data_IF_937936503435
#
_entry.id   IF_937936503435
#
_cell.length_a   1.000
_cell.length_b   1.000
_cell.length_c   1.000
_cell.angle_alpha   90.00
_cell.angle_beta   90.00
_cell.angle_gamma   90.00
#
_symmetry.space_group_name_H-M   'P 1'
#
loop_
_entity.id
_entity.type
_entity.pdbx_description
1 polymer ?
#
# COMPACT_ATOMS: atom_id res chain seq x y z
N UNK A 1 -2.99 19.70 32.21
CA UNK A 1 -2.21 18.60 31.83
C UNK A 1 -2.08 18.40 30.08
N UNK A 2 -0.71 18.59 29.39
CA UNK A 2 -0.61 19.03 28.15
C UNK A 2 -1.45 17.77 27.40
N UNK A 3 -2.06 18.46 26.41
CA UNK A 3 -2.30 17.63 25.05
C UNK A 3 -1.55 16.65 24.20
N UNK A 4 -1.36 15.64 24.37
CA UNK A 4 -0.81 14.39 23.19
C UNK A 4 -1.54 14.46 22.01
N UNK A 5 -0.95 14.65 20.92
CA UNK A 5 -1.76 13.93 19.82
C UNK A 5 -0.56 12.61 19.76
N UNK A 6 -1.61 11.57 19.19
CA UNK A 6 -0.97 10.03 19.00
C UNK A 6 -0.46 10.46 17.43
N UNK A 7 0.39 9.64 16.67
CA UNK A 7 0.86 9.99 15.39
C UNK A 7 1.34 8.41 14.66
N UNK A 8 0.57 8.11 14.02
CA UNK A 8 0.86 6.44 13.46
C UNK A 8 1.74 6.61 12.41
N UNK A 9 3.16 6.01 12.43
CA UNK A 9 3.96 5.76 11.33
C UNK A 9 4.22 4.49 11.01
N UNK A 10 4.83 4.20 9.97
CA UNK A 10 5.05 2.55 9.38
C UNK A 10 6.45 2.86 8.38
N UNK A 11 7.56 3.25 9.09
CA UNK A 11 8.95 3.52 8.56
C UNK A 11 9.56 2.95 8.03
N UNK A 12 10.30 3.45 7.42
CA UNK A 12 11.61 2.90 6.16
C UNK A 12 12.72 2.22 6.85
N UNK A 13 13.37 2.78 7.84
CA UNK A 13 13.91 2.27 8.86
C UNK A 13 14.18 1.55 9.77
N UNK A 14 12.66 1.15 9.77
CA UNK A 14 12.51 -0.14 11.05
C UNK A 14 13.05 -1.57 10.25
N UNK A 15 13.65 -2.19 10.94
CA UNK A 15 14.08 -3.58 9.85
C UNK A 15 13.42 -4.60 10.56
N UNK A 16 11.90 -4.57 10.71
CA UNK A 16 11.36 -5.74 11.30
C UNK A 16 9.66 -5.04 10.32
N UNK A 17 8.83 -6.00 10.23
CA UNK A 17 7.54 -5.85 10.01
C UNK A 17 6.56 -6.04 11.26
N UNK A 18 5.66 -5.65 11.23
CA UNK A 18 4.98 -6.69 12.38
C UNK A 18 3.82 -7.53 11.03
N UNK A 19 3.47 -8.77 11.07
CA UNK A 19 2.86 -9.53 10.90
C UNK A 19 1.42 -10.47 11.46
N UNK A 20 0.47 -9.74 11.28
CA UNK A 20 -0.86 -10.28 12.47
C UNK A 20 -1.00 -11.63 12.02
N UNK A 21 -1.71 -12.85 12.63
CA UNK A 21 -2.17 -13.77 12.56
C UNK A 21 -2.95 -13.47 11.17
N UNK A 22 -3.69 -13.26 11.63
CA UNK A 22 -5.44 -13.19 10.95
C UNK A 22 -4.83 -13.04 9.56
N UNK A 23 -4.06 -12.14 9.58
CA UNK A 23 -3.61 -11.79 7.66
C UNK A 23 -3.08 -13.10 7.19
N UNK A 24 -2.36 -13.66 7.75
CA UNK A 24 -1.36 -14.76 7.19
C UNK A 24 -2.51 -16.14 7.06
N UNK A 25 -3.65 -16.31 7.86
CA UNK A 25 -4.73 -16.72 7.61
C UNK A 25 -5.81 -16.80 6.60
N UNK A 26 -6.02 -15.02 6.30
CA UNK A 26 -7.06 -14.78 5.46
C UNK A 26 -5.92 -14.79 3.64
N UNK A 27 -4.68 -14.68 3.92
CA UNK A 27 -3.95 -14.90 2.46
C UNK A 27 -4.08 -17.13 2.44
N UNK A 28 -3.97 -17.60 3.37
CA UNK A 28 -3.83 -18.94 3.79
C UNK A 28 -5.36 -19.64 3.26
N UNK A 29 -6.31 -18.93 3.45
CA UNK A 29 -7.97 -19.09 2.78
C UNK A 29 -7.79 -18.54 1.53
N UNK A 30 -7.60 -17.40 1.03
CA UNK A 30 -7.75 -16.85 0.03
C UNK A 30 -7.34 -17.44 -1.59
N UNK A 31 -8.03 -18.78 -2.03
CA UNK A 31 -7.85 -19.43 -2.72
C UNK A 31 -7.58 -18.95 -4.61
N UNK A 32 -8.13 -17.58 -4.76
CA UNK A 32 -7.79 -17.19 -5.42
C UNK A 32 -5.81 -16.55 -6.19
N UNK A 33 -5.48 -16.38 -4.88
CA UNK A 33 -4.32 -16.37 -5.13
C UNK A 33 -3.14 -17.90 -5.02
N UNK A 34 -2.23 -17.56 -6.06
CA UNK A 34 -1.51 -18.65 -6.73
C UNK A 34 -0.25 -18.99 -5.93
N UNK A 35 0.10 -20.18 -5.29
CA UNK A 35 1.19 -20.61 -4.16
C UNK A 35 1.87 -21.49 -5.12
N UNK A 36 1.65 -21.97 -5.78
CA UNK A 36 2.60 -22.78 -6.35
C UNK A 36 4.19 -22.63 -7.26
N UNK A 37 5.34 -22.76 -6.80
CA UNK A 37 6.27 -22.27 -6.92
C UNK A 37 6.73 -20.84 -6.94
N UNK A 38 7.85 -20.97 -5.98
CA UNK A 38 7.50 -19.32 -4.67
C UNK A 38 9.28 -19.53 -4.69
N UNK A 39 9.36 -18.43 -3.93
CA UNK A 39 10.52 -18.17 -3.09
C UNK A 39 10.96 -18.81 -2.14
N UNK A 40 9.58 -19.52 -1.45
CA UNK A 40 9.75 -19.49 0.19
C UNK A 40 9.18 -18.85 1.15
N UNK A 41 9.15 -17.73 0.72
CA UNK A 41 8.43 -16.13 1.89
C UNK A 41 7.14 -16.86 2.19
N UNK A 42 6.34 -17.03 1.54
CA UNK A 42 4.68 -17.75 1.84
C UNK A 42 4.88 -18.70 2.74
N UNK A 43 5.58 -20.03 2.67
CA UNK A 43 5.64 -21.36 3.39
C UNK A 43 6.78 -20.93 4.60
N UNK A 44 7.52 -19.94 4.62
CA UNK A 44 7.76 -19.58 5.43
C UNK A 44 7.15 -18.38 6.84
N UNK A 45 6.31 -17.51 6.19
CA UNK A 45 5.65 -16.58 6.79
C UNK A 45 4.41 -17.77 7.82
N UNK A 46 3.55 -18.74 6.81
CA UNK A 46 2.71 -19.55 6.92
C UNK A 46 3.34 -20.56 8.61
N UNK A 47 4.74 -21.04 8.44
CA UNK A 47 5.25 -21.78 9.45
C UNK A 47 5.30 -20.83 10.99
N UNK A 48 6.14 -19.42 10.44
CA UNK A 48 5.84 -18.37 11.38
C UNK A 48 4.82 -18.05 12.01
N UNK A 49 3.29 -18.10 11.76
CA UNK A 49 2.06 -17.79 12.04
C UNK A 49 1.59 -19.20 12.82
N UNK A 50 2.40 -20.19 12.65
CA UNK A 50 1.79 -20.89 13.57
C UNK A 50 3.12 -21.42 15.21
N UNK A 51 3.99 -20.71 14.66
CA UNK A 51 5.20 -20.36 16.05
C UNK A 51 4.44 -20.34 17.57
N UNK A 52 4.71 -20.85 18.47
CA UNK A 52 4.57 -20.09 19.67
C UNK A 52 5.34 -18.81 20.34
N UNK A 53 4.48 -18.27 21.11
CA UNK A 53 5.15 -17.25 21.62
C UNK A 53 6.23 -17.95 23.46
N UNK A 54 5.13 -18.65 24.15
CA UNK A 54 5.30 -19.62 24.93
C UNK A 54 5.41 -21.19 25.30
N UNK A 55 5.71 -21.63 26.30
CA UNK A 55 5.67 -23.09 26.12
C UNK A 55 4.16 -23.41 26.01
N UNK A 56 3.46 -24.37 25.08
CA UNK A 56 2.67 -25.11 25.60
C UNK A 56 2.67 -26.60 25.39
N UNK A 57 1.06 -27.02 25.73
CA UNK A 57 1.03 -28.65 25.10
C UNK A 57 0.13 -28.57 24.02
N UNK A 58 0.40 -29.33 23.20
CA UNK A 58 -0.21 -30.33 21.93
C UNK A 58 -0.88 -31.36 21.82
N UNK A 59 -1.88 -32.27 21.54
CA UNK A 59 -2.34 -33.35 21.35
C UNK A 59 -2.52 -34.03 19.82
N UNK A 60 -1.58 -34.75 19.73
CA UNK A 60 -2.42 -35.20 17.96
C UNK A 60 -2.47 -36.96 18.26
N UNK A 61 -3.07 -37.73 18.19
CA UNK A 61 -3.24 -39.02 18.18
C UNK A 61 -3.14 -39.85 19.42
N UNK A 62 -3.55 -39.10 20.62
CA UNK A 62 -3.44 -39.20 21.75
C UNK A 62 -2.17 -38.86 22.36
N UNK A 63 -1.43 -38.92 22.02
CA UNK A 63 -0.02 -38.07 22.39
C UNK A 63 0.38 -36.48 22.76
N UNK A 64 0.66 -36.52 24.01
CA UNK A 64 1.03 -34.98 24.12
C UNK A 64 1.88 -34.42 23.87
N UNK A 65 2.30 -33.17 23.50
CA UNK A 65 3.85 -32.93 22.32
C UNK A 65 4.01 -31.63 23.54
N UNK A 66 4.91 -31.61 24.20
CA UNK A 66 5.38 -30.08 24.44
C UNK A 66 6.13 -29.44 23.21
N UNK A 67 5.35 -27.96 23.07
CA UNK A 67 6.02 -27.16 22.26
C UNK A 67 6.16 -25.73 22.72
N UNK A 68 7.59 -26.01 22.48
CA UNK A 68 8.44 -24.67 23.22
C UNK A 68 8.41 -22.69 22.72
N UNK A 69 8.83 -21.70 22.99
CA UNK A 69 8.61 -20.99 21.97
C UNK A 69 9.49 -21.06 20.53
N UNK A 70 8.60 -20.32 19.71
CA UNK A 70 9.39 -20.96 17.72
C UNK A 70 9.26 -21.93 17.60
N UNK A 71 8.52 -22.91 18.26
CA UNK A 71 8.41 -24.55 17.68
C UNK A 71 6.50 -24.37 16.97
N UNK A 72 5.90 -25.12 16.78
CA UNK A 72 4.96 -26.24 16.57
C UNK A 72 5.23 -27.54 16.47
N UNK A 73 4.15 -28.23 16.85
CA UNK A 73 3.87 -29.54 16.22
C UNK A 73 2.33 -29.68 15.72
N UNK A 74 2.60 -30.43 14.34
CA UNK A 74 1.35 -30.43 13.69
C UNK A 74 1.40 -31.99 12.59
N UNK A 75 0.64 -32.81 11.83
CA UNK A 75 0.40 -33.36 10.53
C UNK A 75 1.06 -32.92 9.40
N UNK A 76 1.60 -33.96 8.94
CA UNK A 76 1.74 -33.85 7.17
C UNK A 76 0.89 -33.36 6.56
N UNK A 77 -0.75 -34.09 6.69
CA UNK A 77 -1.66 -33.18 6.06
C UNK A 77 -2.08 -32.12 6.43
N UNK A 78 -1.88 -31.89 7.71
CA UNK A 78 -2.13 -29.96 8.14
C UNK A 78 -0.98 -29.39 6.91
N UNK A 79 0.10 -29.55 7.49
CA UNK A 79 1.33 -28.59 6.62
C UNK A 79 0.61 -28.62 4.72
N UNK A 80 0.62 -29.95 4.68
CA UNK A 80 -0.26 -29.89 2.90
C UNK A 80 -1.38 -28.93 2.51
N UNK A 81 -2.18 -29.10 3.85
CA UNK A 81 -3.22 -27.75 3.60
C UNK A 81 -3.12 -26.42 3.82
N UNK A 82 -1.62 -26.25 4.66
CA UNK A 82 -1.44 -24.74 5.10
C UNK A 82 -0.84 -24.54 3.44
N UNK A 83 0.14 -25.10 3.25
CA UNK A 83 0.88 -24.47 1.87
C UNK A 83 0.37 -25.21 0.39
N UNK A 84 -1.07 -25.33 0.16
CA UNK A 84 -1.83 -25.69 -0.60
C UNK A 84 -1.32 -26.65 -1.50
N UNK A 85 -0.26 -27.71 -0.97
CA UNK A 85 0.41 -28.63 -1.80
C UNK A 85 -0.42 -29.79 -2.50
N UNK A 86 -0.54 -30.06 -3.61
CA UNK A 86 -1.32 -31.41 -4.11
C UNK A 86 -0.75 -32.88 -3.34
N UNK A 87 -0.09 -32.70 -2.79
CA UNK A 87 0.72 -34.38 -1.98
C UNK A 87 1.61 -33.71 -1.18
N UNK A 88 1.15 -34.61 0.14
CA UNK A 88 1.93 -34.44 1.15
C UNK A 88 3.70 -34.29 0.65
N UNK A 89 4.23 -35.31 -0.03
CA UNK A 89 5.47 -35.39 -0.52
C UNK A 89 5.70 -33.95 -1.08
N UNK A 90 5.27 -33.20 -1.42
CA UNK A 90 5.94 -31.59 -1.62
C UNK A 90 5.84 -31.04 -0.57
N UNK A 91 4.83 -31.17 0.15
CA UNK A 91 5.15 -30.19 1.93
C UNK A 91 5.90 -31.00 2.30
N UNK A 92 6.72 -31.83 2.32
CA UNK A 92 7.90 -32.12 2.84
C UNK A 92 9.14 -31.54 2.42
N UNK A 93 9.19 -31.62 0.89
CA UNK A 93 10.15 -31.33 0.05
C UNK A 93 10.18 -29.47 0.31
N UNK A 94 9.03 -28.83 0.39
CA UNK A 94 9.00 -27.47 1.24
C UNK A 94 9.84 -27.44 2.51
N UNK A 95 9.64 -28.18 3.17
CA UNK A 95 10.18 -28.69 4.74
C UNK A 95 11.47 -28.36 4.58
N UNK A 96 12.08 -29.34 3.63
CA UNK A 96 13.62 -30.05 3.82
C UNK A 96 13.76 -28.71 2.97
N UNK A 97 13.64 -27.87 2.12
CA UNK A 97 14.19 -26.78 1.48
C UNK A 97 14.25 -25.13 2.48
N UNK A 98 13.86 -25.47 3.28
CA UNK A 98 13.24 -24.44 4.30
C UNK A 98 14.59 -24.44 5.53
N UNK A 99 14.24 -26.03 5.71
CA UNK A 99 15.47 -26.66 6.30
C UNK A 99 16.91 -26.34 6.11
N UNK A 100 16.83 -26.71 4.65
CA UNK A 100 18.29 -26.29 3.77
C UNK A 100 18.99 -24.60 4.23
N UNK A 101 18.06 -23.98 3.96
CA UNK A 101 18.49 -22.40 3.64
C UNK A 101 18.52 -21.84 5.13
N UNK A 102 18.50 -22.85 6.32
CA UNK A 102 18.76 -22.40 7.71
C UNK A 102 17.41 -21.58 8.37
N UNK A 103 16.66 -21.80 8.24
CA UNK A 103 15.32 -20.90 8.58
C UNK A 103 14.57 -21.81 9.34
N UNK A 104 14.61 -22.96 9.03
CA UNK A 104 13.67 -23.91 10.40
C UNK A 104 14.65 -25.46 10.23
N UNK A 105 14.08 -25.26 11.56
CA UNK A 105 15.08 -27.03 11.98
C UNK A 105 13.74 -28.14 11.87
N UNK A 106 12.94 -29.35 11.52
CA UNK A 106 11.88 -29.68 11.79
C UNK A 106 12.30 -31.06 11.99
N UNK A 107 12.01 -31.94 12.42
CA UNK A 107 12.12 -33.43 12.71
C UNK A 107 10.69 -34.28 12.19
N UNK A 108 10.35 -35.01 12.05
CA UNK A 108 9.05 -35.92 11.64
C UNK A 108 9.44 -37.30 13.22
N UNK A 109 8.11 -37.14 13.51
CA UNK A 109 7.64 -38.43 14.70
C UNK A 109 6.61 -39.14 14.21
N UNK A 110 6.47 -40.37 15.09
CA UNK A 110 5.50 -41.19 14.67
C UNK A 110 5.32 -41.89 13.58
N UNK A 111 6.78 -42.34 13.13
CA UNK A 111 6.70 -42.41 11.60
C UNK A 111 6.40 -42.18 10.67
N UNK A 112 6.45 -40.84 10.71
CA UNK A 112 6.45 -39.42 9.79
C UNK A 112 5.27 -39.50 9.58
N UNK A 113 3.84 -39.16 10.18
CA UNK A 113 3.01 -38.73 10.53
C UNK A 113 3.30 -37.44 11.06
N UNK A 114 3.88 -37.12 11.99
CA UNK A 114 3.72 -35.66 12.92
C UNK A 114 5.19 -34.87 12.63
N UNK A 115 4.74 -33.58 12.49
CA UNK A 115 5.97 -32.82 12.04
C UNK A 115 5.95 -31.70 13.34
N UNK A 116 7.16 -31.68 14.02
CA UNK A 116 7.65 -31.04 14.87
C UNK A 116 9.01 -29.81 14.05
N UNK A 117 8.50 -28.71 13.92
CA UNK A 117 9.37 -27.58 13.71
C UNK A 117 9.94 -26.70 14.39
N UNK A 118 10.73 -25.61 14.53
CA UNK A 118 11.51 -24.53 15.29
C UNK A 118 11.84 -23.36 13.95
N UNK A 119 11.20 -22.74 14.14
CA UNK A 119 12.03 -20.92 12.89
C UNK A 119 13.17 -20.45 14.01
N UNK A 120 14.26 -20.71 13.21
CA UNK A 120 15.44 -20.91 14.23
C UNK A 120 15.87 -19.08 14.53
N UNK A 121 15.60 -18.14 13.70
CA UNK A 121 15.77 -16.99 14.55
C UNK A 121 14.69 -16.28 15.03
N UNK A 122 13.40 -17.25 15.99
CA UNK A 122 12.09 -16.43 16.16
C UNK A 122 12.41 -15.71 17.41
N UNK A 123 13.39 -15.86 18.52
CA UNK A 123 13.55 -14.92 19.49
C UNK A 123 14.45 -13.79 19.31
N UNK A 124 15.25 -14.03 18.15
CA UNK A 124 15.63 -12.83 17.60
C UNK A 124 14.57 -11.75 17.07
N UNK A 125 13.78 -12.34 16.56
CA UNK A 125 13.10 -11.29 15.84
C UNK A 125 11.48 -10.71 16.35
N UNK A 126 10.97 -11.65 17.86
CA UNK A 126 10.02 -11.33 18.68
C UNK A 126 10.34 -11.33 19.94
N UNK A 127 11.35 -10.61 20.43
CA UNK A 127 12.24 -10.53 21.76
C UNK A 127 10.61 -9.28 22.78
N UNK A 128 10.19 -8.70 21.94
CA UNK A 128 8.93 -7.57 22.55
C UNK A 128 7.72 -8.58 23.08
N UNK A 129 7.75 -9.84 22.67
CA UNK A 129 6.44 -10.46 22.96
C UNK A 129 6.55 -11.29 23.84
N UNK A 130 7.45 -11.17 25.37
CA UNK A 130 7.74 -11.97 25.95
C UNK A 130 6.18 -12.25 26.90
N UNK A 131 6.36 -13.66 27.62
CA UNK A 131 5.40 -14.36 28.54
C UNK A 131 4.23 -14.20 28.97
N UNK A 132 3.40 -13.14 28.38
CA UNK A 132 1.68 -12.53 28.58
C UNK A 132 1.31 -13.07 27.44
N UNK A 133 2.20 -13.13 26.00
CA UNK A 133 0.91 -13.68 24.83
C UNK A 133 0.37 -14.73 24.82
N UNK A 134 -0.55 -14.37 24.45
CA UNK A 134 -1.28 -16.29 24.22
C UNK A 134 -0.60 -16.99 22.76
N UNK A 135 -0.88 -17.92 23.33
CA UNK A 135 -0.57 -18.99 21.96
C UNK A 135 -1.58 -19.20 20.85
N UNK A 136 -2.66 -18.40 21.33
CA UNK A 136 -3.89 -18.28 20.07
C UNK A 136 -3.13 -18.16 18.56
N UNK A 137 -3.84 -19.14 17.63
CA UNK A 137 -3.78 -19.19 16.70
C UNK A 137 -4.23 -18.36 15.19
N UNK A 138 -5.24 -17.68 15.32
CA UNK A 138 -6.66 -16.84 15.05
C UNK A 138 -6.08 -15.16 15.90
N UNK A 139 -5.74 -15.17 16.60
CA UNK A 139 -5.17 -13.89 17.17
C UNK A 139 -3.74 -13.56 17.74
N UNK A 140 -3.12 -12.30 17.04
CA UNK A 140 -1.89 -11.61 17.53
C UNK A 140 -1.01 -11.74 16.56
N UNK A 141 0.19 -11.00 16.84
CA UNK A 141 1.18 -10.89 15.98
C UNK A 141 2.48 -11.47 15.92
N UNK A 142 3.38 -11.57 14.88
CA UNK A 142 4.44 -11.98 15.05
C UNK A 142 5.57 -11.22 14.48
N UNK A 143 6.35 -10.79 14.11
CA UNK A 143 7.55 -9.84 13.32
C UNK A 143 8.75 -10.45 12.34
N UNK A 144 8.52 -10.03 11.29
CA UNK A 144 9.45 -10.36 10.46
C UNK A 144 10.58 -9.97 9.69
N UNK A 145 11.61 -9.90 9.61
CA UNK A 145 12.56 -9.30 9.07
C UNK A 145 12.87 -8.71 7.77
N UNK A 146 12.76 -7.42 7.44
CA UNK A 146 12.62 -7.17 6.33
C UNK A 146 13.56 -7.79 5.39
N UNK A 147 15.03 -7.74 5.78
CA UNK A 147 16.36 -8.25 5.25
C UNK A 147 16.48 -9.89 4.79
N UNK A 148 15.21 -10.26 6.02
CA UNK A 148 15.01 -12.00 5.31
C UNK A 148 13.99 -11.90 4.56
N UNK A 149 12.81 -11.35 4.07
CA UNK A 149 12.25 -11.19 3.01
C UNK A 149 13.23 -10.58 1.71
N UNK A 150 13.92 -9.91 1.85
CA UNK A 150 14.81 -9.68 0.43
C UNK A 150 15.40 -10.26 0.07
N UNK A 151 16.10 -11.42 1.25
CA UNK A 151 17.04 -12.70 0.89
C UNK A 151 15.89 -13.79 0.09
N UNK A 152 14.81 -14.05 0.60
CA UNK A 152 13.99 -15.53 0.14
C UNK A 152 13.85 -15.00 -1.40
N UNK A 153 13.15 -13.57 -1.78
CA UNK A 153 12.02 -13.00 -2.68
C UNK A 153 13.26 -13.28 -3.97
N UNK A 154 14.54 -13.04 -3.51
CA UNK A 154 15.88 -13.27 -4.37
C UNK A 154 16.37 -14.05 -4.63
N UNK A 155 16.32 -15.84 -4.18
CA UNK A 155 17.12 -16.65 -4.26
C UNK A 155 16.27 -17.63 -5.41
N UNK A 156 14.43 -17.61 -5.84
CA UNK A 156 13.76 -18.25 -6.73
C UNK A 156 12.97 -17.39 -7.11
N UNK A 157 12.05 -17.41 -8.24
CA UNK A 157 11.13 -17.05 -8.85
C UNK A 157 9.99 -17.39 -7.56
N UNK A 158 9.39 -15.77 -7.71
CA UNK A 158 7.95 -15.72 -6.83
C UNK A 158 7.02 -16.49 -7.16
N UNK A 159 5.96 -17.09 -6.14
CA UNK A 159 4.56 -17.45 -6.43
C UNK A 159 3.64 -15.97 -6.18
N UNK A 160 3.08 -15.79 -6.61
CA UNK A 160 1.53 -14.45 -6.17
C UNK A 160 1.76 -14.53 -5.08
N UNK A 161 1.98 -15.46 -4.27
CA UNK A 161 1.36 -15.27 -2.78
C UNK A 161 3.12 -14.54 -2.18
N UNK A 162 4.10 -14.71 -2.80
CA UNK A 162 5.55 -14.17 -2.49
C UNK A 162 5.34 -12.66 -2.48
N UNK A 163 4.84 -12.35 -3.33
CA UNK A 163 4.44 -11.05 -4.58
C UNK A 163 3.81 -10.24 -3.47
N UNK A 164 2.52 -10.65 -2.85
CA UNK A 164 1.32 -10.05 -1.85
C UNK A 164 2.26 -9.58 -0.51
N UNK A 165 2.79 -10.95 0.04
CA UNK A 165 3.84 -10.80 1.48
C UNK A 165 5.16 -9.57 1.01
N UNK A 166 6.05 -9.61 -0.44
CA UNK A 166 7.03 -8.75 -0.17
C UNK A 166 6.18 -7.51 -0.51
N UNK A 167 5.06 -6.84 -1.31
CA UNK A 167 4.61 -5.97 -1.12
C UNK A 167 4.01 -5.26 0.31
N UNK A 168 3.44 -6.44 0.82
CA UNK A 168 3.23 -6.03 2.40
C UNK A 168 4.33 -5.68 3.36
N UNK A 169 5.54 -6.29 3.45
CA UNK A 169 6.53 -5.71 3.90
C UNK A 169 7.37 -4.50 3.14
N UNK A 170 7.00 -4.43 2.04
CA UNK A 170 7.91 -2.86 1.33
C UNK A 170 6.71 -1.51 1.90
N UNK A 171 5.41 -2.05 2.26
CA UNK A 171 4.91 -0.31 2.78
C UNK A 171 5.46 0.29 3.39
N UNK A 172 4.93 1.36 3.28
CA UNK A 172 5.71 2.58 3.84
C UNK A 172 4.24 3.32 4.41
N UNK A 173 4.09 3.84 5.74
CA UNK A 173 2.99 4.99 6.15
C UNK A 173 3.73 5.68 6.72
N UNK A 174 3.15 7.34 6.03
CA UNK A 174 3.42 8.50 7.20
C UNK A 174 5.01 8.78 7.25
N UNK A 175 5.78 8.09 6.45
CA UNK A 175 7.10 8.76 6.80
C UNK A 175 7.75 9.84 5.58
N UNK A 176 8.37 10.51 6.70
CA UNK A 176 8.55 12.18 5.85
C UNK A 176 9.91 11.51 4.77
N UNK A 177 10.75 10.55 5.12
CA UNK A 177 11.59 10.54 3.82
C UNK A 177 11.14 9.57 2.62
N UNK A 178 10.01 9.19 2.52
CA UNK A 178 9.07 8.66 1.12
C UNK A 178 7.97 9.29 0.80
N UNK A 179 8.32 9.82 -0.18
CA UNK A 179 7.48 11.07 -1.11
C UNK A 179 5.74 10.07 -1.16
N UNK A 180 4.32 10.64 -1.08
CA UNK A 180 3.17 9.77 -1.14
C UNK A 180 2.83 9.09 0.15
N UNK A 181 3.69 8.84 1.18
CA UNK A 181 3.73 8.03 2.10
C UNK A 181 2.33 8.81 2.82
N UNK A 182 2.49 9.67 3.12
CA UNK A 182 1.22 10.30 3.76
C UNK A 182 0.02 10.49 3.47
N UNK A 183 -0.29 9.88 2.10
CA UNK A 183 -1.83 9.79 1.37
C UNK A 183 -2.00 8.15 1.81
N UNK A 184 -1.07 7.25 2.46
CA UNK A 184 -1.51 6.05 2.17
C UNK A 184 -0.67 5.34 2.34
N UNK A 185 -0.75 3.94 2.66
CA UNK A 185 0.52 2.52 2.46
C UNK A 185 1.14 2.81 1.17
N UNK A 186 2.27 3.48 0.69
CA UNK A 186 2.27 3.11 -0.55
C UNK A 186 3.88 2.51 -0.24
N UNK A 187 4.00 1.22 -1.55
CA UNK A 187 5.08 0.36 -1.60
C UNK A 187 6.02 1.37 -2.03
N UNK A 188 7.33 1.13 -1.05
CA UNK A 188 8.53 1.29 -1.45
C UNK A 188 10.16 0.50 -0.97
N UNK A 189 10.40 0.05 -2.62
CA UNK A 189 11.67 -0.78 -2.19
C UNK A 189 12.67 -0.42 -1.36
N UNK A 190 12.52 0.56 -0.93
CA UNK A 190 13.96 0.78 0.23
C UNK A 190 15.55 0.63 -0.69
N UNK A 191 15.37 1.91 -1.26
CA UNK A 191 16.30 1.80 -2.26
C UNK A 191 17.12 3.25 -1.70
N UNK A 192 16.53 3.54 -1.39
CA UNK A 192 17.70 4.96 -0.58
C UNK A 192 16.96 5.98 -1.46
N UNK A 193 15.93 6.36 -2.46
CA UNK A 193 15.73 7.23 -3.36
C UNK A 193 14.30 8.09 -2.77
N UNK A 194 13.81 7.80 -1.73
CA UNK A 194 12.63 8.32 -1.17
C UNK A 194 11.52 8.65 -2.45
N UNK A 195 11.83 7.84 -3.23
CA UNK A 195 10.80 8.11 -4.28
C UNK A 195 10.07 6.47 -4.59
N UNK A 196 9.08 6.56 -4.33
CA UNK A 196 7.81 4.80 -4.56
C UNK A 196 7.71 4.65 -6.06
N UNK A 197 8.20 5.24 -7.16
CA UNK A 197 7.91 4.96 -8.62
C UNK A 197 8.94 3.95 -8.80
N UNK A 198 8.25 3.05 -9.56
CA UNK A 198 8.46 1.31 -9.73
C UNK A 198 7.91 0.83 -11.18
N UNK A 199 8.80 0.55 -11.91
CA UNK A 199 8.71 -0.19 -13.15
C UNK A 199 8.76 -1.38 -12.92
N UNK A 200 7.88 -1.86 -14.42
CA UNK A 200 7.55 -3.52 -14.23
C UNK A 200 9.02 -4.80 -14.69
N UNK A 201 10.12 -3.85 -14.80
CA UNK A 201 11.21 -4.38 -15.32
C UNK A 201 11.68 -4.71 -13.68
N UNK A 202 11.91 -3.31 -12.81
CA UNK A 202 12.53 -3.50 -11.80
C UNK A 202 11.95 -4.64 -10.99
N UNK A 203 10.65 -4.73 -10.87
CA UNK A 203 9.38 -5.52 -10.11
C UNK A 203 9.87 -7.02 -10.42
N UNK A 204 10.42 -7.09 -12.20
CA UNK A 204 10.33 -8.44 -12.59
C UNK A 204 11.87 -9.04 -12.23
N UNK A 205 12.86 -7.68 -12.30
CA UNK A 205 14.04 -8.46 -11.62
C UNK A 205 13.88 -9.17 -10.40
N UNK A 206 13.13 -8.22 -9.27
CA UNK A 206 13.02 -8.50 -8.15
C UNK A 206 12.45 -9.57 -7.70
N UNK A 207 11.45 -10.26 -8.29
CA UNK A 207 10.49 -11.40 -8.19
C UNK A 207 11.27 -12.47 -9.11
N UNK A 208 11.99 -12.21 -10.00
CA UNK A 208 12.12 -13.36 -10.75
C UNK A 208 11.53 -13.54 -12.12
N UNK A 209 10.46 -12.72 -12.17
CA UNK A 209 9.42 -12.94 -12.88
C UNK A 209 9.62 -11.86 -14.24
N UNK A 210 9.15 -12.70 -15.33
CA UNK A 210 8.67 -11.38 -16.49
C UNK A 210 8.00 -10.46 -16.33
N UNK A 211 8.45 -9.19 -16.96
CA UNK A 211 7.00 -7.92 -17.27
C UNK A 211 5.66 -8.12 -17.14
N UNK A 212 5.66 -8.92 -18.42
CA UNK A 212 4.26 -9.26 -18.75
C UNK A 212 3.48 -10.00 -17.79
N UNK A 213 4.46 -10.97 -16.77
CA UNK A 213 3.85 -11.69 -15.47
C UNK A 213 3.32 -10.74 -14.31
N UNK A 214 4.53 -9.56 -14.06
CA UNK A 214 4.65 -8.47 -13.35
C UNK A 214 2.97 -7.65 -13.18
N UNK A 215 2.61 -7.37 -14.73
CA UNK A 215 1.68 -6.35 -15.34
C UNK A 215 0.51 -7.49 -14.69
N UNK A 216 0.18 -8.53 -15.17
CA UNK A 216 -0.65 -9.87 -14.72
C UNK A 216 -1.35 -9.83 -13.35
N UNK A 217 -0.22 -10.27 -12.61
CA UNK A 217 -0.14 -10.59 -10.83
C UNK A 217 -0.95 -9.26 -10.54
N UNK A 218 0.06 -7.66 -10.65
CA UNK A 218 -0.42 -6.70 -10.06
C UNK A 218 -2.02 -6.03 -10.77
N UNK A 219 -1.88 -6.44 -11.82
CA UNK A 219 -3.58 -6.00 -12.05
C UNK A 219 -4.42 -7.20 -11.34
N UNK A 220 -4.17 -8.39 -11.91
CA UNK A 220 -5.00 -9.21 -10.72
C UNK A 220 -5.43 -9.06 -9.01
N UNK A 221 -4.22 -8.51 -8.49
CA UNK A 221 -3.87 -7.93 -7.40
C UNK A 221 -5.21 -6.92 -7.03
N UNK A 222 -5.12 -5.38 -8.00
CA UNK A 222 -5.58 -4.67 -7.88
C UNK A 222 -7.31 -5.34 -8.45
N UNK A 223 -7.56 -5.97 -9.14
CA UNK A 223 -8.97 -6.73 -9.42
C UNK A 223 -9.47 -7.40 -7.98
N UNK A 224 -8.54 -7.44 -7.15
CA UNK A 224 -9.36 -8.87 -6.29
C UNK A 224 -8.81 -7.21 -4.85
N UNK A 225 -8.93 -6.36 -4.73
CA UNK A 225 -8.84 -5.20 -3.61
C UNK A 225 -7.83 -5.59 -2.81
N UNK A 226 -6.95 -5.79 -3.28
CA UNK A 226 -5.53 -5.84 -2.44
C UNK A 226 -4.18 -4.57 -2.72
N UNK A 227 -4.73 -3.98 -3.56
CA UNK A 227 -4.11 -2.47 -4.12
C UNK A 227 -4.56 -1.38 -5.41
N UNK A 228 -4.48 -0.85 -5.14
CA UNK A 228 -4.49 0.49 -5.69
C UNK A 228 -3.33 0.83 -7.10
N UNK A 229 -3.44 0.17 -7.83
CA UNK A 229 -1.71 0.78 -8.98
C UNK A 229 -2.32 1.68 -9.87
N UNK A 230 -1.44 2.51 -9.56
CA UNK A 230 -1.60 4.06 -10.40
C UNK A 230 -0.24 3.87 -11.53
N UNK A 231 -0.77 3.65 -12.85
CA UNK A 231 0.63 3.89 -13.79
C UNK A 231 0.36 5.20 -14.34
N UNK A 232 1.69 5.94 -14.15
CA UNK A 232 1.71 7.23 -15.08
C UNK A 232 1.86 6.90 -16.53
N UNK A 233 1.92 8.32 -17.41
CA UNK A 233 2.94 8.00 -18.79
C UNK A 233 3.88 8.39 -18.82
N UNK A 234 4.64 7.59 -19.99
CA UNK A 234 5.93 8.02 -20.35
C UNK A 234 7.34 6.80 -19.25
N UNK A 235 8.34 7.41 -18.85
CA UNK A 235 9.08 6.47 -18.00
C UNK A 235 8.81 6.43 -16.77
N UNK A 236 7.96 7.28 -16.26
CA UNK A 236 7.88 7.78 -15.00
C UNK A 236 7.59 5.97 -14.09
N UNK A 237 7.08 4.91 -14.57
CA UNK A 237 6.21 3.39 -13.81
C UNK A 237 5.31 3.56 -13.22
N UNK A 238 4.65 2.78 -12.25
CA UNK A 238 3.96 2.77 -11.27
C UNK A 238 3.96 3.13 -10.43
N UNK A 239 3.32 3.58 -9.21
CA UNK A 239 2.90 3.63 -7.52
C UNK A 239 1.86 2.40 -7.37
N UNK A 240 2.16 2.13 -6.51
CA UNK A 240 1.19 0.65 -5.46
C UNK A 240 1.13 1.33 -4.59
N UNK A 241 -0.22 1.91 -4.04
CA UNK A 241 -0.81 1.80 -2.42
C UNK A 241 -1.49 0.16 -2.12
N UNK A 242 -1.31 -0.38 -0.98
CA UNK A 242 -2.14 -1.28 0.02
C UNK A 242 -3.37 -1.06 0.27
N UNK A 243 -4.20 -1.68 -0.15
CA UNK A 243 -5.38 -1.80 0.08
C UNK A 243 -5.31 -2.64 1.55
N UNK A 244 -6.58 -2.48 2.43
CA UNK A 244 -6.46 -2.66 3.59
C UNK A 244 -5.29 -2.90 5.07
N UNK A 245 -4.43 -2.35 4.54
CA UNK A 245 -3.14 -2.33 5.23
C UNK A 245 -3.21 -1.14 6.60
N UNK A 246 -3.47 -0.38 6.52
CA UNK A 246 -3.99 0.46 7.34
C UNK A 246 -5.12 -0.39 8.70
N UNK A 247 -6.41 -0.95 7.97
CA UNK A 247 -6.90 -1.58 8.57
C UNK A 247 -6.31 -2.74 9.87
N UNK A 248 -5.83 -3.26 8.65
CA UNK A 248 -5.42 -4.68 9.42
C UNK A 248 -4.16 -4.24 10.22
N UNK A 249 -2.99 -3.33 10.00
CA UNK A 249 -1.96 -3.05 10.82
C UNK A 249 -2.49 -2.25 12.30
N UNK A 250 -3.27 -1.24 11.93
CA UNK A 250 -3.87 -0.07 12.71
C UNK A 250 -5.21 -0.07 13.27
N UNK A 251 -6.18 -0.69 12.98
CA UNK A 251 -7.54 -0.59 13.14
C UNK A 251 -7.66 0.59 12.69
N UNK A 252 -7.22 1.42 11.19
CA UNK A 252 -7.80 2.53 11.32
C UNK A 252 -8.37 2.35 9.44
N UNK A 253 -9.45 3.31 9.07
CA UNK A 253 -10.06 2.71 8.03
C UNK A 253 -8.87 3.74 6.75
N UNK A 254 -8.75 3.02 6.12
CA UNK A 254 -8.17 2.89 4.42
C UNK A 254 -8.82 4.14 3.79
N UNK A 255 -8.13 5.13 3.25
CA UNK A 255 -7.90 6.22 2.51
C UNK A 255 -8.47 6.13 0.99
N UNK A 256 -8.99 6.93 0.08
CA UNK A 256 -9.05 6.51 -0.84
C UNK A 256 -8.45 7.90 -1.58
N UNK A 257 -7.61 6.97 -2.31
CA UNK A 257 -6.19 7.51 -2.94
C UNK A 257 -6.69 7.97 -4.37
N UNK A 258 -6.38 9.19 -4.42
CA UNK A 258 -6.42 10.07 -5.78
C UNK A 258 -5.48 9.75 -6.72
N UNK A 259 -5.77 9.99 -7.63
CA UNK A 259 -4.40 9.60 -8.89
C UNK A 259 -3.32 10.96 -9.11
N UNK A 260 -4.45 11.62 -9.27
CA UNK A 260 -4.11 12.92 -9.77
C UNK A 260 -3.33 13.81 -8.11
N UNK A 261 -4.01 13.13 -6.86
CA UNK A 261 -2.93 13.97 -5.93
C UNK A 261 -1.63 13.01 -5.90
N UNK A 262 -1.98 12.17 -6.07
CA UNK A 262 -0.81 11.33 -6.53
C UNK A 262 0.42 11.79 -7.31
N UNK A 263 0.38 12.30 -8.59
CA UNK A 263 0.87 12.60 -8.96
C UNK A 263 1.47 14.36 -9.19
N UNK A 264 0.42 15.18 -8.26
CA UNK A 264 0.85 16.29 -7.75
C UNK A 264 2.30 16.32 -7.07
N UNK A 265 1.83 15.09 -5.84
CA UNK A 265 3.07 15.47 -5.14
C UNK A 265 4.55 14.72 -5.53
N UNK A 266 4.22 13.92 -6.41
CA UNK A 266 5.61 13.04 -6.75
C UNK A 266 5.95 13.96 -8.44
N UNK A 267 4.93 14.99 -8.26
CA UNK A 267 5.66 16.20 -9.39
C UNK A 267 5.59 15.60 -11.45
N UNK A 268 4.82 14.44 -11.03
CA UNK A 268 4.47 14.11 -12.63
C UNK A 268 3.33 14.86 -13.04
N UNK A 269 3.52 15.34 -14.52
CA UNK A 269 3.01 15.86 -15.42
C UNK A 269 2.04 15.06 -15.89
N UNK A 270 0.74 14.99 -15.68
CA UNK A 270 -0.44 14.75 -16.30
C UNK A 270 -0.71 15.64 -17.66
N UNK A 271 -0.45 14.97 -18.94
CA UNK A 271 -1.36 15.83 -20.08
C UNK A 271 -3.05 15.48 -19.56
N UNK A 272 -2.98 17.20 -19.91
CA UNK A 272 -4.81 17.53 -20.15
C UNK A 272 -5.30 16.64 -20.92
N UNK A 273 -6.34 16.78 -21.20
CA UNK A 273 -7.42 16.18 -22.86
C UNK A 273 -6.77 17.11 -23.34
N UNK A 274 -6.36 16.72 -24.54
CA UNK A 274 -6.69 18.13 -25.64
C UNK A 274 -8.01 18.48 -25.51
N UNK A 275 -8.08 20.00 -26.02
CA UNK A 275 -9.32 20.90 -26.60
C UNK A 275 -9.46 19.73 -27.70
N UNK A 276 -10.68 19.08 -27.89
CA UNK A 276 -10.38 18.37 -29.10
C UNK A 276 -11.00 16.82 -28.96
N UNK A 277 -10.43 16.15 -27.95
CA UNK A 277 -11.50 14.72 -27.85
C UNK A 277 -12.19 14.04 -27.10
N UNK A 278 -13.43 14.65 -27.13
CA UNK A 278 -14.48 14.27 -26.12
C UNK A 278 -15.34 13.12 -27.18
N UNK A 279 -15.31 11.69 -26.30
CA UNK A 279 -16.05 10.80 -27.09
C UNK A 279 -17.51 11.12 -27.59
N UNK A 280 -17.80 11.62 -28.68
CA UNK A 280 -19.46 11.73 -29.23
C UNK A 280 -20.69 10.93 -28.09
N UNK A 281 -20.09 11.39 -26.78
CA UNK A 281 -21.60 11.07 -25.98
C UNK A 281 -22.35 12.14 -25.93
N UNK A 282 -23.36 12.49 -26.36
CA UNK A 282 -24.13 13.42 -26.18
C UNK A 282 -25.19 13.20 -25.07
N UNK A 283 -24.10 13.81 -23.93
CA UNK A 283 -24.88 14.46 -22.95
C UNK A 283 -24.90 15.90 -22.55
N UNK A 284 -25.59 16.74 -22.24
CA UNK A 284 -25.94 18.17 -22.59
C UNK A 284 -24.75 18.78 -21.52
N UNK A 285 -23.85 19.31 -22.29
CA UNK A 285 -23.11 20.18 -21.58
C UNK A 285 -23.59 21.21 -20.65
N UNK A 286 -23.95 21.52 -19.55
CA UNK A 286 -24.34 22.71 -18.66
C UNK A 286 -23.34 23.76 -18.69
N UNK A 287 -23.17 24.87 -19.38
CA UNK A 287 -22.17 25.58 -19.23
C UNK A 287 -22.95 26.15 -18.00
N UNK A 288 -22.03 25.68 -16.88
CA UNK A 288 -21.98 26.39 -15.51
C UNK A 288 -21.37 27.66 -15.72
N UNK A 289 -21.84 28.84 -15.16
CA UNK A 289 -21.59 30.57 -14.84
C UNK A 289 -20.21 30.37 -13.99
N UNK A 290 -18.87 30.72 -14.67
CA UNK A 290 -17.63 30.50 -14.24
C UNK A 290 -17.45 32.19 -14.25
N UNK A 291 -17.32 32.70 -13.16
CA UNK A 291 -16.74 34.35 -13.13
C UNK A 291 -15.30 34.14 -12.19
N UNK A 292 -14.26 34.49 -13.13
CA UNK A 292 -13.16 34.60 -12.93
C UNK A 292 -12.52 36.01 -12.28
N UNK A 293 -12.17 36.69 -11.72
CA UNK A 293 -11.57 38.33 -11.24
C UNK A 293 -10.25 38.21 -12.21
N UNK A 294 -10.33 39.71 -12.74
CA UNK A 294 -9.18 40.04 -13.71
C UNK A 294 -8.19 40.26 -13.23
N UNK A 295 -7.63 39.91 -11.54
CA UNK A 295 -6.22 39.32 -11.19
C UNK A 295 -5.62 38.14 -11.45
N UNK A 296 -6.50 37.54 -11.71
CA UNK A 296 -6.64 35.75 -12.05
C UNK A 296 -6.10 35.53 -13.47
N UNK A 297 -5.46 36.08 -14.27
CA UNK A 297 -4.97 35.84 -15.54
C UNK A 297 -3.71 34.53 -15.68
N UNK A 298 -3.56 34.35 -14.74
CA UNK A 298 -2.37 32.81 -14.76
C UNK A 298 -2.96 31.16 -15.03
N UNK A 299 -4.52 31.30 -14.96
CA UNK A 299 -5.20 29.85 -15.62
C UNK A 299 -6.27 30.56 -16.53
N UNK A 300 -6.34 29.57 -18.01
CA UNK A 300 -7.41 29.76 -18.49
C UNK A 300 -8.84 29.30 -18.58
N UNK A 301 -10.08 29.82 -19.21
CA UNK A 301 -11.61 29.16 -18.67
C UNK A 301 -11.33 28.12 -18.79
N UNK A 302 -10.72 27.32 -19.57
CA UNK A 302 -10.65 25.59 -20.08
C UNK A 302 -10.09 25.18 -19.54
N UNK A 303 -9.26 25.63 -18.48
CA UNK A 303 -8.40 24.72 -17.10
C UNK A 303 -9.30 24.67 -16.28
N UNK A 304 -9.96 26.09 -16.11
CA UNK A 304 -10.75 26.15 -14.87
C UNK A 304 -11.87 25.33 -14.68
N UNK A 305 -12.43 24.99 -15.54
CA UNK A 305 -13.70 24.45 -16.40
C UNK A 305 -13.31 22.69 -16.08
N UNK A 306 -12.25 22.52 -16.42
CA UNK A 306 -11.71 21.19 -15.87
C UNK A 306 -11.27 20.88 -14.28
N UNK A 307 -10.98 21.66 -13.98
CA UNK A 307 -11.04 21.74 -12.59
C UNK A 307 -12.26 22.02 -11.80
N UNK A 308 -12.80 22.78 -12.51
CA UNK A 308 -14.71 22.22 -11.52
C UNK A 308 -15.09 20.90 -11.67
N UNK A 309 -14.91 20.65 -13.25
CA UNK A 309 -15.57 18.98 -13.35
C UNK A 309 -15.07 18.18 -12.54
N UNK A 310 -13.55 17.93 -12.55
CA UNK A 310 -12.66 17.30 -10.91
C UNK A 310 -13.34 17.47 -10.08
N UNK A 311 -13.07 18.28 -9.14
CA UNK A 311 -14.13 19.30 -8.33
C UNK A 311 -15.43 18.86 -7.98
N UNK A 312 -16.54 18.27 -8.98
CA UNK A 312 -17.25 17.87 -9.03
C UNK A 312 -17.52 16.49 -8.42
N UNK A 313 -16.69 15.56 -9.16
CA UNK A 313 -16.82 14.17 -8.69
C UNK A 313 -16.24 13.74 -7.55
N UNK A 314 -14.88 14.56 -6.88
CA UNK A 314 -14.43 14.72 -6.00
C UNK A 314 -15.49 14.79 -4.39
N UNK A 315 -16.17 15.91 -4.11
CA UNK A 315 -17.20 16.85 -3.51
C UNK A 315 -18.36 15.91 -3.50
N UNK A 316 -18.81 15.64 -4.62
CA UNK A 316 -20.35 14.49 -4.81
C UNK A 316 -19.61 13.27 -3.88
N UNK A 317 -18.57 12.47 -4.13
CA UNK A 317 -18.25 11.58 -3.81
C UNK A 317 -18.16 11.81 -1.88
N UNK A 318 -18.10 12.76 -1.74
CA UNK A 318 -17.98 13.64 -0.27
C UNK A 318 -19.14 13.80 0.53
N UNK A 319 -20.29 13.41 -0.39
CA UNK A 319 -21.36 13.95 -0.09
C UNK A 319 -22.07 15.62 0.27
N UNK A 320 -21.22 16.39 -0.83
CA UNK A 320 -21.59 18.12 -0.58
C UNK A 320 -22.71 18.04 -1.83
N UNK A 321 -23.57 18.64 -1.76
CA UNK A 321 -24.71 18.71 -2.16
C UNK A 321 -24.59 20.12 -3.28
N UNK A 322 -25.20 20.23 -4.44
CA UNK A 322 -25.16 21.18 -5.22
C UNK A 322 -24.10 21.36 -6.06
N UNK A 323 -23.05 20.48 -5.91
CA UNK A 323 -21.95 20.35 -6.65
C UNK A 323 -21.93 19.94 -8.51
N UNK A 324 -21.78 20.66 -9.24
CA UNK A 324 -22.14 20.43 -10.57
C UNK A 324 -23.70 20.41 -11.14
N UNK A 325 -24.72 21.10 -10.04
CA UNK A 325 -25.94 21.59 -10.66
C UNK A 325 -25.66 22.33 -11.29
N UNK A 326 -27.09 22.80 -12.23
CA UNK A 326 -27.20 23.61 -13.48
C UNK A 326 -27.49 25.31 -12.97
N UNK A 327 -27.80 25.55 -11.61
CA UNK A 327 -28.08 26.49 -10.60
C UNK A 327 -26.93 27.00 -10.22
N UNK A 328 -26.13 26.31 -10.23
CA UNK A 328 -24.74 27.16 -9.56
C UNK A 328 -23.61 27.83 -10.17
N UNK A 329 -23.71 28.63 -9.99
CA UNK A 329 -22.61 29.45 -10.37
C UNK A 329 -21.37 29.25 -9.56
N UNK A 330 -20.42 29.86 -9.77
CA UNK A 330 -18.67 28.92 -9.75
C UNK A 330 -18.28 30.73 -9.79
N UNK A 331 -17.55 31.29 -8.66
CA UNK A 331 -16.94 32.51 -8.48
C UNK A 331 -15.40 32.44 -7.79
N UNK A 332 -14.37 32.43 -8.67
CA UNK A 332 -13.15 32.74 -8.30
C UNK A 332 -12.71 34.00 -8.10
N UNK A 333 -11.74 33.83 -7.18
CA UNK A 333 -11.28 35.52 -6.70
C UNK A 333 -10.06 35.29 -5.61
N UNK A 334 -9.07 36.13 -5.44
CA UNK A 334 -7.57 36.09 -5.01
C UNK A 334 -8.10 36.03 -3.63
N UNK A 335 -6.97 34.64 -2.92
CA UNK A 335 -7.24 34.74 -1.48
C UNK A 335 -6.02 36.68 -0.72
N UNK A 336 -6.88 36.90 -0.16
CA UNK A 336 -6.66 38.14 0.29
C UNK A 336 -4.83 37.89 1.38
N UNK A 337 -3.44 38.19 1.08
CA UNK A 337 -2.63 37.80 2.17
C UNK A 337 -2.75 37.84 3.77
N UNK A 338 -4.01 38.65 3.84
CA UNK A 338 -4.15 39.17 5.30
C UNK A 338 -3.98 38.10 6.42
N UNK A 339 -4.20 36.52 5.94
CA UNK A 339 -4.31 35.66 7.23
C UNK A 339 -3.97 34.47 7.13
N UNK A 340 -2.47 34.22 6.05
CA UNK A 340 -1.54 33.57 5.71
C UNK A 340 -0.23 33.00 6.62
N UNK A 341 -0.41 34.03 7.76
CA UNK A 341 0.95 34.35 8.73
C UNK A 341 1.20 33.79 9.53
N UNK A 342 0.54 32.63 9.80
CA UNK A 342 0.34 31.68 10.94
C UNK A 342 0.27 30.02 10.19
N UNK A 343 1.53 29.31 10.10
CA UNK A 343 1.90 27.79 10.00
C UNK A 343 1.85 27.65 8.94
N UNK A 344 3.00 27.84 7.81
CA UNK A 344 4.01 27.48 7.03
C UNK A 344 5.42 27.75 6.94
N UNK A 345 6.00 27.23 7.97
CA UNK A 345 7.42 27.38 7.83
C UNK A 345 8.10 26.02 7.08
N UNK A 346 9.15 26.17 5.74
CA UNK A 346 9.41 25.27 5.18
C UNK A 346 8.78 25.14 3.81
N UNK A 347 9.36 26.35 3.05
CA UNK A 347 9.97 26.86 1.82
C UNK A 347 9.51 27.74 1.23
N UNK A 348 10.70 29.01 1.44
CA UNK A 348 10.70 29.92 0.51
C UNK A 348 11.31 29.33 -0.50
N UNK A 349 10.62 29.04 -1.81
CA UNK A 349 10.69 29.32 -3.22
C UNK A 349 9.92 29.06 -4.01
N UNK A 350 9.25 29.56 -4.67
CA UNK A 350 8.25 29.87 -6.22
C UNK A 350 6.79 29.88 -5.77
N UNK A 351 6.22 30.62 -6.87
CA UNK A 351 4.94 30.97 -6.43
C UNK A 351 3.87 30.59 -6.62
N UNK A 352 3.54 29.88 -5.13
CA UNK A 352 2.17 29.56 -5.23
C UNK A 352 1.14 30.48 -5.08
N UNK A 353 0.40 30.33 -6.11
CA UNK A 353 -0.85 31.14 -6.52
C UNK A 353 -2.14 30.63 -5.30
N UNK A 354 -3.02 31.39 -4.38
CA UNK A 354 -3.53 30.93 -4.08
C UNK A 354 -4.62 31.97 -4.22
N UNK A 355 -6.55 30.68 -4.27
CA UNK A 355 -7.07 31.33 -4.84
C UNK A 355 -8.69 30.93 -3.89
N UNK A 356 -9.65 32.05 -3.67
CA UNK A 356 -10.91 31.14 -3.23
C UNK A 356 -11.73 31.10 -4.20
N UNK A 357 -12.61 29.77 -4.25
CA UNK A 357 -13.44 29.20 -5.12
C UNK A 357 -14.94 29.29 -4.65
N UNK A 358 -15.77 29.99 -4.91
CA UNK A 358 -17.12 30.29 -4.04
C UNK A 358 -18.16 29.69 -4.67
N UNK A 359 -19.14 29.35 -4.05
CA UNK A 359 -20.21 28.28 -4.90
C UNK A 359 -21.27 28.90 -4.10
N UNK A 360 -22.51 29.20 -5.17
CA UNK A 360 -23.77 29.84 -4.84
C UNK A 360 -24.31 28.90 -5.54
N UNK A 361 -25.83 28.47 -5.29
CA UNK A 361 -26.65 28.04 -5.78
C UNK A 361 -27.84 28.77 -5.70
N UNK A 362 -29.08 28.42 -6.71
CA UNK A 362 -30.19 29.32 -6.93
C UNK A 362 -30.20 30.91 -6.90
N UNK A 363 -30.44 31.55 -6.04
CA UNK A 363 -30.52 32.91 -5.51
C UNK A 363 -29.45 33.15 -4.97
N UNK A 364 -28.31 33.17 -5.64
CA UNK A 364 -26.81 33.03 -5.11
C UNK A 364 -26.41 32.92 -3.51
N UNK A 365 -27.40 31.99 -3.11
CA UNK A 365 -27.11 31.50 -1.67
C UNK A 365 -25.73 30.51 -1.55
N UNK A 366 -25.12 31.19 -1.22
CA UNK A 366 -23.66 30.29 -0.31
C UNK A 366 -23.89 29.04 -0.20
N UNK A 367 -23.21 27.99 -0.71
CA UNK A 367 -23.63 26.88 -0.51
C UNK A 367 -21.85 26.57 0.43
N UNK A 368 -20.86 26.77 -0.25
CA UNK A 368 -19.48 26.57 -0.25
C UNK A 368 -18.10 27.24 -0.67
N UNK A 369 -17.31 27.29 0.50
CA UNK A 369 -16.24 27.96 -0.10
C UNK A 369 -15.23 27.37 -0.17
N UNK A 370 -14.19 26.79 -1.46
CA UNK A 370 -13.04 26.15 -1.00
C UNK A 370 -11.20 27.39 -1.75
N UNK A 371 -10.67 27.37 -0.74
CA UNK A 371 -9.10 27.33 -0.68
C UNK A 371 -8.68 26.63 -1.98
N UNK A 372 -8.15 27.17 -3.30
CA UNK A 372 -7.56 26.06 -4.16
C UNK A 372 -5.98 26.95 -4.03
N UNK A 373 -4.85 25.66 -4.13
CA UNK A 373 -3.35 25.87 -4.45
C UNK A 373 -3.11 25.59 -4.93
N UNK A 374 -1.94 27.01 -6.68
CA UNK A 374 -1.48 26.20 -7.55
C UNK A 374 -0.19 26.32 -7.20
N UNK A 375 0.73 25.13 -7.66
CA UNK A 375 1.84 25.39 -7.39
C UNK A 375 2.82 25.37 -9.51
N UNK A 376 3.38 26.47 -9.50
CA UNK A 376 4.54 25.75 -10.81
C UNK A 376 5.02 24.55 -11.12
N UNK A 377 5.26 23.47 -11.92
CA UNK A 377 5.45 22.50 -12.27
C UNK A 377 7.30 23.00 -12.48
N UNK A 378 8.21 22.67 -11.48
CA UNK A 378 9.54 22.70 -11.23
C UNK A 378 9.85 21.73 -12.95
N UNK A 379 10.04 22.54 -13.68
CA UNK A 379 11.14 21.79 -15.35
C UNK A 379 12.55 21.88 -14.72
N UNK A 380 12.92 20.13 -14.46
CA UNK A 380 14.45 19.95 -13.95
C UNK A 380 15.10 20.50 -15.15
N UNK A 381 15.55 21.62 -15.85
CA UNK A 381 16.52 21.56 -16.91
C UNK A 381 17.75 21.24 -16.89
N UNK A 382 17.64 19.80 -16.64
CA UNK A 382 19.14 19.30 -16.90
C UNK A 382 19.18 18.78 -18.27
N UNK A 383 19.22 19.95 -19.45
CA UNK A 383 19.48 20.13 -20.81
C UNK A 383 21.01 19.36 -20.73
N UNK A 384 21.84 18.69 -21.29
CA UNK A 384 22.67 18.01 -21.82
C UNK A 384 23.75 19.12 -22.21
N UNK A 385 24.64 19.56 -21.55
CA UNK A 385 25.93 19.66 -21.64
C UNK A 385 27.10 18.80 -22.29
N UNK A 386 27.12 18.76 -23.44
CA UNK A 386 28.73 18.17 -24.23
C UNK A 386 28.86 16.61 -23.45
#
# INVERSE_FOLDING_TARGET
MPEYQLEIKQVVDYPRCRIYRQFIQSLMNDRSIRVSGGSGLFYFAVLSNYANFRTSYRRIDGISYTVYPGEWVCTLKEVSEWFRTRFQCQALGILEELQRQHLISFLTLGRGKVIKYKIRSWKKHNTVLEYNAPCQKDTGFFFLPVSLTTELISTNRCSEMDVVLDLWMSAVYNDPQVEGSEMGPVIYLRNGSGNPLVTYSELGARWGLSKATVSRVLKKLSDAGYLSLMTFPGRHGNVIYLQNYLSTMFQISDVMIDKEEVAMVLNIKLELPAEGNQPEAQEPVSEHEVTVSEGLSSVSKSHIQIILEKMAKLLTAQGISCFGCPKSKYKLSPLSDACGKVYIHHTRDVSISRMGLTILCGDDRLVATFELTLSPCRENSMRRKD
#
